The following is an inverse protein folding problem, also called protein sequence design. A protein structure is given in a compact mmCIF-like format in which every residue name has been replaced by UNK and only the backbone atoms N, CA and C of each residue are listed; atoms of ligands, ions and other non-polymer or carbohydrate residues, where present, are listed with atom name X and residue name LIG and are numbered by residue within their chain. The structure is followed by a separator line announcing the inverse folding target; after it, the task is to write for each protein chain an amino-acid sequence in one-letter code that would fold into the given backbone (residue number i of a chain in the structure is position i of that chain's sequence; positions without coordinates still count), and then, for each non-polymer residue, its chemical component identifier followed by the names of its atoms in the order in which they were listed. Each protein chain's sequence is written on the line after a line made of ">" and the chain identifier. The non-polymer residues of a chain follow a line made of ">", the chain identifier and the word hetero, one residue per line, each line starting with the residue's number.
data_IF_886142783030
#
_entry.id   IF_886142783030
#
_cell.length_a   1.000
_cell.length_b   1.000
_cell.length_c   1.000
_cell.angle_alpha   90.00
_cell.angle_beta   90.00
_cell.angle_gamma   90.00
#
_symmetry.space_group_name_H-M   'P 1'
#
loop_
_entity.id
_entity.type
_entity.pdbx_description
1 polymer ?
#
# COMPACT_ATOMS: atom_id res chain seq x y z
N UNK A 1 -3.00 13.49 -28.77
CA UNK A 1 -2.08 12.60 -27.64
C UNK A 1 -1.68 13.72 -26.21
N UNK A 2 -2.29 13.32 -25.23
CA UNK A 2 -1.56 14.08 -24.05
C UNK A 2 -0.30 13.68 -23.85
N UNK A 3 0.39 12.94 -24.15
CA UNK A 3 1.56 12.34 -23.67
C UNK A 3 3.13 13.56 -23.95
N UNK A 4 2.49 14.53 -24.46
CA UNK A 4 3.51 15.59 -24.87
C UNK A 4 3.40 16.76 -24.63
N UNK A 5 2.44 16.76 -23.82
CA UNK A 5 2.13 18.22 -23.20
C UNK A 5 3.26 18.46 -22.18
N UNK A 6 3.84 19.28 -21.70
CA UNK A 6 4.45 19.96 -20.50
C UNK A 6 3.36 19.85 -18.92
N UNK A 7 1.97 19.90 -19.46
CA UNK A 7 1.29 19.89 -18.48
C UNK A 7 0.71 18.47 -17.69
N UNK A 8 0.29 17.72 -18.74
CA UNK A 8 0.00 16.76 -18.43
C UNK A 8 0.86 15.31 -18.84
N UNK A 9 2.00 15.65 -18.41
CA UNK A 9 3.26 14.49 -19.10
C UNK A 9 2.61 13.40 -17.66
N UNK A 10 2.48 12.24 -18.30
CA UNK A 10 2.24 10.99 -17.25
C UNK A 10 2.83 10.18 -18.15
N UNK A 11 3.64 8.92 -17.05
CA UNK A 11 4.01 7.92 -17.28
C UNK A 11 3.20 6.91 -17.98
N UNK A 12 3.30 6.48 -18.92
CA UNK A 12 2.49 5.41 -19.92
C UNK A 12 2.28 4.46 -18.82
N UNK A 13 1.30 3.71 -18.98
CA UNK A 13 1.24 2.32 -18.43
C UNK A 13 2.06 1.61 -19.09
N UNK A 14 1.84 0.10 -18.25
CA UNK A 14 2.82 -0.99 -19.14
C UNK A 14 2.47 -1.17 -19.87
N UNK A 15 1.43 -1.47 -20.49
CA UNK A 15 0.80 -2.00 -21.57
C UNK A 15 0.95 -0.96 -22.67
N UNK A 16 1.03 0.10 -22.47
CA UNK A 16 1.06 1.35 -23.16
C UNK A 16 2.94 1.60 -23.89
N UNK A 17 3.61 1.45 -22.58
CA UNK A 17 4.77 1.24 -22.15
C UNK A 17 5.78 0.01 -23.24
N UNK A 18 5.29 -0.91 -23.36
CA UNK A 18 5.30 -2.00 -24.24
C UNK A 18 5.32 -1.90 -25.28
N UNK A 19 4.19 -1.49 -25.81
CA UNK A 19 3.83 -1.40 -27.30
C UNK A 19 4.93 0.10 -28.12
N UNK A 20 4.79 1.00 -27.50
CA UNK A 20 5.78 1.91 -27.58
C UNK A 20 7.18 1.24 -27.62
N UNK A 21 7.61 0.86 -27.08
CA UNK A 21 8.93 -0.14 -26.90
C UNK A 21 8.86 -0.97 -28.33
N UNK A 22 8.00 -1.71 -28.56
CA UNK A 22 7.52 -2.47 -29.60
C UNK A 22 8.09 -1.32 -30.62
N UNK A 23 7.09 -0.10 -31.28
CA UNK A 23 7.16 0.48 -32.13
C UNK A 23 8.82 0.84 -32.53
N UNK A 24 9.43 1.31 -30.91
CA UNK A 24 10.61 2.05 -31.33
C UNK A 24 11.41 0.97 -31.61
N UNK A 25 12.17 -0.30 -31.39
CA UNK A 25 12.77 -1.00 -31.80
C UNK A 25 12.26 -1.74 -33.28
N UNK A 26 11.05 -2.13 -33.94
CA UNK A 26 10.91 -1.96 -35.34
C UNK A 26 11.44 -1.13 -36.28
N UNK A 27 11.29 0.67 -35.84
CA UNK A 27 11.52 1.36 -36.40
C UNK A 27 12.94 1.87 -36.60
N UNK A 28 14.10 1.07 -35.56
CA UNK A 28 15.31 1.15 -35.21
C UNK A 28 15.98 0.38 -36.65
N UNK A 29 15.33 -0.73 -35.88
CA UNK A 29 15.59 -1.81 -37.66
C UNK A 29 15.23 -1.33 -38.85
N UNK A 30 14.49 -1.22 -39.35
CA UNK A 30 14.28 -0.62 -40.21
C UNK A 30 15.19 0.83 -40.57
N UNK A 31 15.17 1.76 -40.14
CA UNK A 31 16.00 2.86 -40.09
C UNK A 31 17.58 1.86 -40.46
N UNK A 32 18.12 1.04 -39.76
CA UNK A 32 19.53 0.75 -39.33
C UNK A 32 19.54 -0.37 -40.84
N UNK A 33 18.53 -1.26 -41.33
CA UNK A 33 18.56 -1.64 -42.60
C UNK A 33 18.66 -0.68 -44.22
N UNK A 34 18.42 0.50 -44.17
CA UNK A 34 18.69 1.57 -44.54
C UNK A 34 19.98 2.37 -44.91
N UNK A 35 20.87 2.48 -43.81
CA UNK A 35 21.35 2.50 -43.64
C UNK A 35 21.60 4.20 -42.56
N UNK A 36 20.40 4.32 -42.11
CA UNK A 36 20.09 5.71 -41.61
C UNK A 36 21.03 6.00 -39.94
N UNK A 37 20.89 4.66 -39.25
CA UNK A 37 21.55 4.83 -38.34
C UNK A 37 22.80 4.30 -38.47
N UNK A 38 23.63 5.63 -37.35
CA UNK A 38 25.16 5.59 -37.13
C UNK A 38 25.34 4.44 -36.38
N UNK A 39 24.61 3.65 -35.45
CA UNK A 39 24.52 3.27 -34.11
C UNK A 39 23.95 1.30 -34.55
N UNK A 40 24.90 0.34 -34.44
CA UNK A 40 24.66 -0.61 -34.04
C UNK A 40 23.33 -1.28 -33.52
N UNK A 41 22.71 -1.61 -34.17
CA UNK A 41 20.98 -2.51 -33.36
C UNK A 41 21.51 -3.33 -31.91
N UNK A 42 22.24 -3.74 -31.92
CA UNK A 42 22.81 -4.19 -30.77
C UNK A 42 22.95 -3.52 -29.64
N UNK A 43 23.71 -2.25 -29.86
CA UNK A 43 23.65 -1.26 -28.71
C UNK A 43 22.53 -0.64 -28.41
N UNK A 44 22.00 -0.26 -29.40
CA UNK A 44 20.31 0.13 -29.20
C UNK A 44 19.39 -0.89 -28.11
N UNK A 45 19.11 -1.99 -28.54
CA UNK A 45 18.74 -3.16 -28.12
C UNK A 45 18.97 -3.14 -26.63
N UNK A 46 20.48 -3.39 -26.04
CA UNK A 46 21.11 -3.34 -24.99
C UNK A 46 20.81 -1.86 -24.02
N UNK A 47 20.87 -0.65 -24.95
CA UNK A 47 20.21 0.33 -24.14
C UNK A 47 18.98 0.51 -23.30
N UNK A 48 18.10 0.12 -24.76
CA UNK A 48 16.69 -0.20 -24.30
C UNK A 48 16.08 -1.33 -23.46
N UNK A 49 17.27 -2.39 -22.86
CA UNK A 49 16.75 -3.12 -21.63
C UNK A 49 17.44 -2.83 -20.36
N UNK A 50 18.15 -1.91 -21.07
CA UNK A 50 18.82 -1.31 -19.47
C UNK A 50 17.76 -0.25 -19.01
N UNK A 51 17.35 0.30 -19.78
CA UNK A 51 16.46 1.53 -19.42
C UNK A 51 14.76 0.97 -18.91
N UNK A 52 14.65 -0.35 -20.03
CA UNK A 52 13.43 -0.91 -19.13
C UNK A 52 13.73 -1.79 -17.26
N UNK A 53 14.98 -2.24 -17.16
CA UNK A 53 15.41 -2.29 -16.24
C UNK A 53 15.12 -0.93 -15.24
N UNK A 54 15.58 -0.20 -15.40
CA UNK A 54 15.37 1.32 -14.28
C UNK A 54 13.98 1.46 -14.34
N UNK A 55 13.19 1.80 -15.55
CA UNK A 55 11.91 1.68 -15.52
C UNK A 55 11.00 0.90 -14.40
N UNK A 56 11.39 -0.30 -14.26
CA UNK A 56 10.57 -1.34 -13.60
C UNK A 56 11.04 -1.01 -12.29
N UNK A 57 12.23 -0.82 -12.00
CA UNK A 57 12.87 -0.58 -10.64
C UNK A 57 12.27 0.84 -10.13
N UNK A 58 12.10 1.66 -10.92
CA UNK A 58 11.33 2.93 -10.22
C UNK A 58 9.98 2.78 -10.40
N UNK A 59 9.04 1.91 -10.95
CA UNK A 59 7.92 1.46 -10.78
C UNK A 59 7.70 0.87 -9.43
N UNK A 60 8.48 -0.15 -9.13
CA UNK A 60 8.49 -0.63 -7.74
C UNK A 60 8.93 -0.07 -6.58
N UNK A 61 10.33 0.82 -6.39
CA UNK A 61 10.05 2.24 -5.72
C UNK A 61 9.06 3.13 -5.50
N UNK A 62 8.35 3.34 -6.43
CA UNK A 62 7.46 4.18 -6.51
C UNK A 62 6.14 3.76 -5.87
N UNK A 63 5.78 2.13 -6.00
CA UNK A 63 4.97 1.59 -5.49
C UNK A 63 5.02 1.64 -3.80
N UNK A 64 6.40 1.42 -3.31
CA UNK A 64 6.60 1.08 -2.05
C UNK A 64 6.76 2.61 -1.18
N UNK A 65 6.66 3.82 -1.91
CA UNK A 65 7.05 4.97 -1.74
C UNK A 65 5.47 5.77 -1.79
N UNK A 66 4.40 4.62 -2.91
CA UNK A 66 3.31 5.22 -2.55
C UNK A 66 2.40 5.57 -1.47
N UNK A 67 1.68 6.76 -0.87
CA UNK A 67 1.40 7.12 0.02
C UNK A 67 -0.51 6.02 0.24
N UNK A 68 -0.46 5.68 1.64
CA UNK A 68 -1.48 4.66 1.89
C UNK A 68 -2.69 5.14 1.54
N UNK A 69 -2.85 6.26 1.48
CA UNK A 69 -4.00 7.68 1.39
C UNK A 69 -4.56 7.85 -0.17
N UNK A 70 -3.43 6.92 -0.88
CA UNK A 70 -3.51 7.58 -2.40
C UNK A 70 -5.26 6.69 -2.19
N UNK A 71 -6.50 7.57 -2.42
CA UNK A 71 -7.61 6.63 -2.57
C UNK A 71 -7.34 6.76 -4.12
N UNK A 72 -7.56 5.07 -4.87
CA UNK A 72 -7.61 4.71 -6.32
C UNK A 72 -9.16 4.42 -6.41
N UNK A 73 -9.76 4.04 -7.64
CA UNK A 73 -10.75 3.48 -7.96
C UNK A 73 -10.79 2.13 -7.32
N UNK A 74 -9.69 1.13 -7.14
CA UNK A 74 -9.73 0.11 -6.30
C UNK A 74 -9.62 0.12 -4.94
N UNK A 75 -9.91 0.70 -4.19
CA UNK A 75 -9.93 1.26 -2.61
C UNK A 75 -10.98 1.31 -2.53
N UNK A 76 -11.99 0.70 -1.90
CA UNK A 76 -13.70 0.37 -1.61
C UNK A 76 -14.02 1.47 -0.41
N UNK A 77 -12.75 2.66 -0.32
CA UNK A 77 -12.96 3.47 1.15
C UNK A 77 -13.43 4.64 0.12
N UNK A 78 -14.81 5.05 0.97
CA UNK A 78 -15.81 6.26 0.65
C UNK A 78 -15.56 7.61 2.02
N UNK A 79 -16.22 8.57 1.56
CA UNK A 79 -16.39 9.23 2.77
C UNK A 79 -17.49 9.21 3.60
N UNK A 80 -18.17 8.07 3.70
CA UNK A 80 -19.04 7.76 4.74
C UNK A 80 -18.70 6.06 5.08
N UNK A 81 -18.69 5.52 6.25
CA UNK A 81 -18.33 4.20 6.51
C UNK A 81 -19.80 3.80 7.40
N UNK A 82 -20.01 2.95 7.20
CA UNK A 82 -21.17 2.30 7.97
C UNK A 82 -20.56 0.63 8.75
N UNK A 83 -20.74 0.78 10.03
CA UNK A 83 -20.25 0.22 10.96
C UNK A 83 -21.72 -0.42 11.78
N UNK A 84 -21.22 -1.61 12.49
CA UNK A 84 -22.57 -2.54 13.09
C UNK A 84 -22.12 -1.53 14.24
N UNK A 85 -22.53 -1.33 15.42
CA UNK A 85 -21.90 -1.18 16.71
C UNK A 85 -21.97 -2.00 17.84
N UNK A 86 -20.62 -2.23 18.57
CA UNK A 86 -20.82 -3.49 19.33
C UNK A 86 -21.36 -3.30 20.15
N UNK A 87 -22.47 -4.50 19.97
CA UNK A 87 -23.40 -5.10 20.93
C UNK A 87 -22.92 -5.20 22.96
N UNK A 88 -23.74 -4.87 23.45
CA UNK A 88 -23.59 -5.14 24.77
C UNK A 88 -23.11 -7.00 24.93
N UNK A 89 -22.07 -6.71 25.91
CA UNK A 89 -21.44 -8.08 26.88
C UNK A 89 -20.99 -7.84 28.19
N UNK A 90 -21.11 -8.60 29.05
CA UNK A 90 -20.00 -8.63 30.45
C UNK A 90 -18.94 -8.16 30.05
N UNK A 91 -18.60 -6.98 30.89
CA UNK A 91 -16.97 -6.38 31.14
C UNK A 91 -16.44 -5.39 29.79
N UNK A 92 -17.67 -5.67 28.79
CA UNK A 92 -17.60 -4.13 27.66
C UNK A 92 -17.10 -3.05 28.04
N UNK A 93 -16.42 -2.54 27.10
CA UNK A 93 -15.62 -0.88 27.87
C UNK A 93 -17.14 -0.19 26.85
N UNK A 94 -17.09 1.14 27.72
CA UNK A 94 -18.46 2.02 27.33
C UNK A 94 -17.78 2.36 26.14
N UNK A 95 -16.45 2.67 25.87
CA UNK A 95 -16.06 3.06 24.15
C UNK A 95 -15.51 2.39 23.22
N UNK A 96 -15.83 0.95 23.61
CA UNK A 96 -15.43 0.26 22.43
C UNK A 96 -15.61 0.23 21.20
N UNK A 97 -14.80 0.34 20.57
CA UNK A 97 -14.87 1.02 18.54
C UNK A 97 -15.19 -0.40 18.12
N UNK A 98 -16.15 -0.66 17.07
CA UNK A 98 -16.19 -1.45 16.05
C UNK A 98 -14.77 -2.26 15.42
N UNK A 99 -14.51 -3.40 15.80
CA UNK A 99 -13.27 -3.84 15.08
C UNK A 99 -13.40 -3.48 13.98
N UNK A 100 -14.10 -4.29 12.78
CA UNK A 100 -13.95 -3.47 11.46
C UNK A 100 -13.65 -2.26 11.08
N UNK A 101 -13.80 -1.29 11.63
CA UNK A 101 -13.73 0.05 12.00
C UNK A 101 -12.22 0.22 11.66
N UNK A 102 -11.75 -0.42 12.65
CA UNK A 102 -10.57 -0.25 13.35
C UNK A 102 -9.41 -0.97 12.73
N UNK A 103 -9.76 -2.12 11.84
CA UNK A 103 -9.06 -2.70 10.77
C UNK A 103 -9.21 -1.92 9.20
N UNK A 104 -10.41 -1.36 9.23
CA UNK A 104 -10.42 -0.41 7.94
C UNK A 104 -9.24 0.65 8.31
N UNK A 105 -9.80 1.47 8.86
CA UNK A 105 -8.78 2.91 9.33
C UNK A 105 -7.00 2.36 9.79
N UNK A 106 -6.73 1.23 9.83
CA UNK A 106 -5.39 0.73 10.27
C UNK A 106 -4.80 0.48 8.60
N UNK A 107 -5.59 -0.61 8.23
CA UNK A 107 -5.09 -1.42 6.57
C UNK A 107 -5.11 0.06 5.62
N UNK A 108 -5.98 1.21 5.51
CA UNK A 108 -6.28 2.23 4.91
C UNK A 108 -4.78 3.37 5.24
N UNK A 109 -4.28 3.22 6.36
CA UNK A 109 -3.27 4.31 7.15
C UNK A 109 -1.86 3.95 7.63
N UNK A 110 -1.95 2.25 6.99
CA UNK A 110 -0.38 1.70 7.45
C UNK A 110 0.02 0.74 6.68
N UNK A 111 1.50 -0.07 6.78
CA UNK A 111 1.48 -1.37 6.11
C UNK A 111 1.69 -2.15 7.29
N UNK A 112 1.37 -3.46 6.64
CA UNK A 112 2.21 -4.73 7.60
C UNK A 112 3.63 -4.30 7.89
N UNK A 113 3.52 -4.93 9.52
CA UNK A 113 5.10 -4.50 9.69
C UNK A 113 4.96 -2.75 10.94
N UNK A 114 4.44 -2.36 10.08
CA UNK A 114 4.38 -0.68 10.71
C UNK A 114 3.96 -1.26 12.09
N UNK A 115 4.12 0.39 13.08
CA UNK A 115 3.93 0.98 14.73
C UNK A 115 2.81 1.14 14.10
N UNK A 116 1.74 0.56 15.43
CA UNK A 116 0.80 1.49 15.44
C UNK A 116 0.54 1.83 16.94
N UNK A 117 0.28 3.52 17.47
CA UNK A 117 0.27 3.42 18.68
C UNK A 117 -1.57 4.29 19.12
N UNK A 118 -1.51 3.63 19.97
CA UNK A 118 -3.22 3.65 20.89
C UNK A 118 -2.46 4.10 22.20
N UNK A 119 -2.56 5.71 22.59
CA UNK A 119 -2.23 6.16 23.84
C UNK A 119 -3.51 6.17 25.28
N UNK A 120 -4.55 5.68 24.65
CA UNK A 120 -5.93 5.56 25.50
C UNK A 120 -6.72 4.18 25.09
N UNK A 121 -5.82 3.21 25.32
CA UNK A 121 -6.24 2.18 24.43
C UNK A 121 -7.45 1.41 25.28
N UNK A 122 -8.00 1.77 26.10
CA UNK A 122 -9.06 1.17 27.08
C UNK A 122 -8.93 -0.43 27.10
N UNK A 123 -10.16 -0.67 25.86
CA UNK A 123 -10.18 -1.99 25.84
C UNK A 123 -9.76 -2.82 24.93
N UNK A 124 -8.10 -2.05 24.37
CA UNK A 124 -7.26 -2.58 23.37
C UNK A 124 -7.58 -2.84 22.07
N UNK A 125 -9.28 -2.43 21.33
CA UNK A 125 -9.61 -2.77 20.32
C UNK A 125 -8.33 -2.36 19.22
N UNK A 126 -7.84 -1.03 19.19
CA UNK A 126 -6.73 -0.58 18.18
C UNK A 126 -6.04 -1.71 18.07
N UNK A 127 -5.11 -1.54 19.72
CA UNK A 127 -3.90 -2.70 19.43
C UNK A 127 -4.08 -4.31 18.93
N UNK A 128 -5.07 -4.70 19.63
CA UNK A 128 -5.62 -6.14 18.40
C UNK A 128 -6.18 -6.04 17.21
N UNK A 129 -6.61 -4.97 16.67
CA UNK A 129 -7.01 -4.91 15.62
C UNK A 129 -5.39 -4.77 14.69
N UNK A 130 -4.86 -3.98 15.11
CA UNK A 130 -3.45 -3.86 14.63
C UNK A 130 -2.87 -5.18 14.49
N UNK A 131 -2.38 -5.58 15.57
CA UNK A 131 -2.05 -7.39 15.86
C UNK A 131 -2.08 -8.08 14.89
N UNK A 132 -3.43 -8.26 14.36
CA UNK A 132 -4.28 -9.09 13.63
C UNK A 132 -4.43 -8.61 11.86
N UNK A 133 -3.70 -7.48 11.90
CA UNK A 133 -2.90 -7.31 10.18
C UNK A 133 -1.76 -7.06 9.89
N UNK A 134 -1.21 -7.88 10.96
CA UNK A 134 0.38 -7.81 10.98
C UNK A 134 1.41 -6.88 11.10
N UNK A 135 0.75 -5.31 11.98
CA UNK A 135 1.24 -4.69 12.88
C UNK A 135 1.58 -4.45 13.99
N UNK A 136 2.89 -4.16 13.95
CA UNK A 136 3.09 -3.61 15.64
C UNK A 136 1.99 -2.90 16.27
N UNK A 137 2.32 -3.02 17.81
CA UNK A 137 1.40 -1.90 18.33
C UNK A 137 1.79 -1.52 19.89
N UNK A 138 1.66 -0.23 20.34
CA UNK A 138 1.89 0.07 21.63
C UNK A 138 0.24 0.83 22.06
N UNK A 139 -0.05 0.68 23.09
CA UNK A 139 -1.42 1.07 24.21
C UNK A 139 -0.73 1.20 25.32
N UNK A 140 -1.42 2.60 25.57
CA UNK A 140 -1.37 2.91 26.87
C UNK A 140 -2.36 3.21 27.38
N UNK A 141 -2.34 2.65 28.90
CA UNK A 141 -3.77 3.04 29.53
C UNK A 141 -3.71 2.92 31.00
N UNK A 142 -4.26 3.92 31.51
CA UNK A 142 -3.84 4.60 33.15
C UNK A 142 -4.46 3.96 34.06
N UNK A 143 -5.85 3.16 33.67
CA UNK A 143 -6.61 2.19 34.33
C UNK A 143 -5.79 0.68 34.75
N UNK A 144 -5.03 0.64 36.04
CA UNK A 144 -4.06 -0.81 35.71
C UNK A 144 -5.30 -2.16 35.49
N UNK A 145 -6.60 -2.14 36.07
CA UNK A 145 -7.43 -3.28 35.83
C UNK A 145 -7.67 -3.46 34.79
N UNK A 146 -8.09 -2.37 33.36
CA UNK A 146 -8.03 -2.11 32.48
C UNK A 146 -6.86 -2.58 31.56
N UNK A 147 -5.36 -1.96 31.81
CA UNK A 147 -4.41 -2.42 31.20
C UNK A 147 -4.19 -4.19 31.49
N UNK A 148 -4.12 -4.31 32.88
CA UNK A 148 -4.19 -5.66 32.91
C UNK A 148 -4.82 -6.85 32.15
N UNK A 149 -6.25 -6.32 31.68
CA UNK A 149 -6.99 -7.31 31.69
C UNK A 149 -7.02 -6.79 29.80
N UNK A 150 -6.88 -6.04 29.38
CA UNK A 150 -6.02 -6.08 27.68
C UNK A 150 -4.86 -6.13 27.17
N UNK A 151 -3.79 -6.74 28.10
CA UNK A 151 -2.56 -7.21 27.69
C UNK A 151 -3.03 -8.90 28.39
N UNK A 152 -3.72 -9.47 28.78
CA UNK A 152 -4.03 -10.97 28.99
C UNK A 152 -5.48 -11.17 27.44
N UNK A 153 -5.68 -10.11 27.32
CA UNK A 153 -6.47 -10.57 26.06
C UNK A 153 -5.57 -10.81 24.64
N UNK A 154 -4.89 -9.87 24.49
CA UNK A 154 -3.73 -9.74 24.12
C UNK A 154 -2.82 -11.04 23.53
N UNK A 155 -2.48 -11.20 24.99
CA UNK A 155 -1.84 -12.55 25.10
C UNK A 155 -2.38 -13.89 24.37
N UNK A 156 -3.58 -13.99 24.32
CA UNK A 156 -4.78 -14.91 24.16
C UNK A 156 -4.51 -14.71 22.42
N UNK A 157 -4.61 -13.86 21.95
CA UNK A 157 -5.14 -13.62 20.78
C UNK A 157 -3.36 -13.42 20.03
N UNK A 158 -2.89 -13.74 20.32
CA UNK A 158 -1.05 -14.10 19.96
C UNK A 158 -0.87 -15.83 20.30
N UNK A 159 -1.28 -15.99 21.02
CA UNK A 159 -1.15 -17.29 21.31
C UNK A 159 -2.19 -18.49 20.53
N UNK A 160 -3.33 -18.52 19.48
CA UNK A 160 -4.26 -18.37 18.98
C UNK A 160 -3.41 -18.37 17.84
N UNK A 161 -2.78 -17.41 17.27
CA UNK A 161 -2.23 -17.01 15.95
C UNK A 161 -1.11 -17.69 15.56
N UNK A 162 -0.18 -17.78 16.84
CA UNK A 162 0.84 -18.64 16.38
C UNK A 162 0.98 -20.38 16.24
#
# INVERSE_FOLDING_TARGET
>A
SHWFSASQWQLPNESDYLKLQALFVRVAEEKHQRGELEWPHHQLVSTYSELNRQYVSLQEEYKTLRRYFSVSAAVPYTDVWTHKPVQYYPGKHPCEKPAEMLRQIISASSRPGDLVADFFMGSGSTVKAALSLGRRAIGVELETGRFEQTVREVQDLISQNG
#
